data_IF_621209729995
#
_entry.id   IF_621209729995
#
_cell.length_a   1.000
_cell.length_b   1.000
_cell.length_c   1.000
_cell.angle_alpha   90.00
_cell.angle_beta   90.00
_cell.angle_gamma   90.00
#
_symmetry.space_group_name_H-M   'P 1'
#
loop_
_entity.id
_entity.type
_entity.pdbx_description
1 polymer ?
#
# COMPACT_ATOMS: atom_id res chain seq x y z
N UNK A 1 51.56 -51.83 -10.35
CA UNK A 1 51.10 -52.64 -11.42
C UNK A 1 49.70 -51.57 -11.03
N UNK A 2 49.71 -50.50 -11.83
CA UNK A 2 50.14 -50.14 -13.08
C UNK A 2 49.13 -50.01 -14.15
N UNK A 3 48.07 -49.05 -14.10
CA UNK A 3 47.30 -48.55 -14.95
C UNK A 3 46.48 -46.77 -14.71
N UNK A 4 47.44 -46.22 -15.10
CA UNK A 4 47.31 -45.28 -16.27
C UNK A 4 46.03 -44.96 -17.03
N UNK A 5 45.19 -44.35 -16.47
CA UNK A 5 44.13 -44.05 -17.48
C UNK A 5 44.14 -42.39 -18.43
N UNK A 6 43.90 -42.63 -19.22
CA UNK A 6 44.64 -41.53 -20.25
C UNK A 6 43.17 -39.96 -19.74
N UNK A 7 43.93 -39.00 -19.73
CA UNK A 7 43.35 -37.40 -20.12
C UNK A 7 42.60 -37.24 -21.32
N UNK A 8 41.73 -37.67 -21.52
CA UNK A 8 40.76 -37.20 -23.15
C UNK A 8 39.82 -35.94 -22.69
N UNK A 9 41.32 -35.00 -23.17
CA UNK A 9 40.48 -33.88 -23.25
C UNK A 9 39.21 -33.54 -24.29
N UNK A 10 38.29 -32.62 -24.02
CA UNK A 10 37.14 -32.62 -25.11
C UNK A 10 37.68 -31.65 -25.68
N UNK A 11 37.65 -31.53 -26.91
CA UNK A 11 38.20 -30.22 -28.39
C UNK A 11 36.74 -29.43 -27.85
N UNK A 12 37.82 -27.88 -28.25
CA UNK A 12 37.04 -26.69 -27.70
C UNK A 12 36.62 -26.60 -29.55
N UNK A 13 35.14 -26.70 -29.42
CA UNK A 13 34.40 -26.36 -30.48
C UNK A 13 34.39 -24.67 -30.57
N UNK A 14 34.86 -24.50 -31.25
CA UNK A 14 34.78 -22.86 -31.85
C UNK A 14 33.56 -22.86 -32.69
N UNK A 15 32.02 -23.05 -32.09
CA UNK A 15 31.47 -22.36 -32.66
C UNK A 15 31.08 -20.81 -32.91
N UNK A 16 31.79 -20.37 -34.38
CA UNK A 16 31.92 -19.12 -34.69
C UNK A 16 30.06 -18.52 -34.93
N UNK A 17 29.50 -18.48 -34.49
CA UNK A 17 28.32 -17.46 -34.49
C UNK A 17 28.25 -16.33 -34.94
N UNK A 18 27.93 -16.45 -36.75
CA UNK A 18 27.99 -15.16 -37.17
C UNK A 18 26.52 -14.73 -37.26
N UNK A 19 26.33 -14.07 -36.02
CA UNK A 19 25.09 -13.71 -35.54
C UNK A 19 25.24 -12.29 -36.85
N UNK A 20 24.30 -12.14 -37.53
CA UNK A 20 23.73 -10.81 -38.37
C UNK A 20 23.47 -9.78 -36.89
N UNK A 21 23.82 -8.83 -37.50
CA UNK A 21 23.90 -7.43 -36.36
C UNK A 21 22.39 -7.17 -36.26
N UNK A 22 21.44 -7.78 -35.81
CA UNK A 22 19.83 -7.69 -35.25
C UNK A 22 19.58 -6.22 -34.81
N UNK A 23 19.48 -4.81 -35.66
CA UNK A 23 18.91 -4.06 -35.51
C UNK A 23 17.79 -4.32 -34.27
N UNK A 24 18.23 -3.87 -32.65
CA UNK A 24 17.42 -4.36 -31.75
C UNK A 24 16.21 -2.86 -31.76
N UNK A 25 15.26 -3.18 -32.17
CA UNK A 25 14.20 -2.07 -32.15
C UNK A 25 14.72 -1.07 -31.19
N UNK A 26 15.03 -0.09 -31.64
CA UNK A 26 15.35 1.45 -31.02
C UNK A 26 14.23 1.59 -30.35
N UNK A 27 14.38 1.73 -29.12
CA UNK A 27 13.70 1.63 -27.75
C UNK A 27 12.40 2.68 -27.84
N UNK A 28 11.19 2.43 -28.32
CA UNK A 28 10.19 3.64 -28.37
C UNK A 28 10.71 4.80 -27.20
N UNK A 29 11.54 5.96 -27.51
CA UNK A 29 11.76 7.09 -26.59
C UNK A 29 10.88 7.81 -26.83
N UNK A 30 9.86 7.86 -25.77
CA UNK A 30 8.71 9.02 -25.66
C UNK A 30 9.25 10.11 -26.42
N UNK A 31 8.31 10.25 -27.18
CA UNK A 31 8.63 11.59 -28.06
C UNK A 31 8.52 13.05 -27.38
N UNK A 32 9.67 13.80 -27.54
CA UNK A 32 9.55 14.97 -26.67
C UNK A 32 8.56 16.07 -26.63
N UNK A 33 7.61 15.87 -28.15
CA UNK A 33 6.44 16.96 -27.89
C UNK A 33 5.66 16.58 -27.49
N UNK A 34 5.21 14.95 -27.20
CA UNK A 34 3.96 14.67 -26.72
C UNK A 34 4.36 14.76 -25.03
N UNK A 35 5.44 14.97 -24.41
CA UNK A 35 6.44 15.69 -22.84
C UNK A 35 5.94 16.82 -23.09
N UNK A 36 6.48 17.92 -23.85
CA UNK A 36 5.97 19.38 -24.06
C UNK A 36 4.31 19.74 -23.84
N UNK A 37 3.58 18.88 -24.65
CA UNK A 37 2.31 18.95 -24.52
C UNK A 37 1.92 18.97 -23.38
N UNK A 38 1.79 17.44 -22.68
CA UNK A 38 1.69 17.73 -21.39
C UNK A 38 2.06 18.10 -20.10
N UNK A 39 3.46 18.90 -20.36
CA UNK A 39 4.08 20.10 -19.34
C UNK A 39 3.13 21.25 -19.55
N UNK A 40 2.73 21.49 -21.09
CA UNK A 40 1.73 22.78 -21.30
C UNK A 40 0.94 22.89 -20.47
N UNK A 41 -0.10 21.90 -20.70
CA UNK A 41 -1.43 21.26 -19.93
C UNK A 41 -1.48 21.72 -18.87
N UNK A 42 -0.70 20.51 -18.04
CA UNK A 42 -0.11 20.83 -16.29
C UNK A 42 -0.39 22.06 -16.21
N UNK A 43 0.45 23.13 -16.87
CA UNK A 43 1.09 24.50 -16.46
C UNK A 43 0.03 25.19 -16.78
N UNK A 44 -0.93 25.01 -17.48
CA UNK A 44 -2.04 26.13 -18.09
C UNK A 44 -3.24 25.67 -16.97
N UNK A 45 -3.26 24.28 -16.46
CA UNK A 45 -4.05 23.64 -15.16
C UNK A 45 -3.60 24.77 -13.69
N UNK A 46 -2.43 25.36 -14.08
CA UNK A 46 -2.05 26.09 -12.78
C UNK A 46 -1.05 25.06 -12.00
N UNK A 47 -0.55 23.98 -12.00
CA UNK A 47 0.58 23.05 -11.64
C UNK A 47 1.87 23.39 -11.26
N UNK A 48 1.71 24.07 -10.19
CA UNK A 48 3.22 24.73 -10.33
C UNK A 48 4.28 24.13 -10.68
N UNK A 49 5.19 24.71 -11.65
CA UNK A 49 6.45 24.23 -12.35
C UNK A 49 7.66 24.02 -11.61
N UNK A 50 7.73 23.52 -10.10
CA UNK A 50 8.46 22.63 -9.57
C UNK A 50 7.94 21.04 -9.85
N UNK A 51 6.66 20.87 -9.09
CA UNK A 51 5.76 20.08 -9.18
C UNK A 51 5.74 19.32 -10.53
N UNK A 52 5.97 19.92 -11.87
CA UNK A 52 5.82 19.36 -12.80
C UNK A 52 7.11 19.22 -13.32
N UNK A 53 8.14 19.93 -12.91
CA UNK A 53 9.59 19.00 -13.42
C UNK A 53 9.78 18.01 -12.50
N UNK A 54 9.36 17.91 -11.52
CA UNK A 54 9.69 16.51 -10.70
C UNK A 54 8.94 15.57 -11.09
N UNK A 55 7.47 15.39 -12.07
CA UNK A 55 7.11 14.43 -12.99
C UNK A 55 7.65 14.18 -13.90
N UNK A 56 7.97 15.40 -14.88
CA UNK A 56 9.42 14.44 -15.49
C UNK A 56 10.19 13.60 -15.02
N UNK A 57 10.89 14.03 -14.07
CA UNK A 57 12.03 12.99 -13.70
C UNK A 57 11.68 11.98 -13.51
N UNK A 58 10.40 11.80 -12.83
CA UNK A 58 9.48 10.78 -12.13
C UNK A 58 9.48 9.27 -13.39
N UNK A 59 8.62 9.93 -14.37
CA UNK A 59 8.31 9.17 -15.51
C UNK A 59 9.68 8.72 -15.92
N UNK A 60 10.87 9.69 -16.41
CA UNK A 60 12.09 9.37 -16.84
C UNK A 60 12.69 8.05 -16.06
N UNK A 61 12.44 7.92 -15.05
CA UNK A 61 12.75 7.09 -14.15
C UNK A 61 11.93 5.57 -13.88
N UNK A 62 10.99 5.74 -14.55
CA UNK A 62 9.59 5.13 -14.26
C UNK A 62 10.54 3.31 -15.62
N UNK A 63 10.27 2.78 -14.67
CA UNK A 63 10.54 1.31 -15.90
C UNK A 63 9.27 1.10 -16.76
N UNK A 64 8.38 1.71 -16.35
CA UNK A 64 6.76 0.72 -17.02
C UNK A 64 6.71 2.03 -17.98
N UNK A 65 7.44 3.25 -18.47
CA UNK A 65 6.96 4.04 -19.61
C UNK A 65 8.05 3.63 -20.83
N UNK A 66 7.23 2.94 -21.41
CA UNK A 66 8.09 2.42 -22.29
C UNK A 66 7.70 3.53 -23.44
N UNK A 67 6.54 4.01 -23.93
CA UNK A 67 6.05 4.52 -25.18
C UNK A 67 4.82 5.46 -25.04
N UNK A 68 4.84 6.31 -25.99
CA UNK A 68 4.21 7.55 -25.90
C UNK A 68 3.14 7.19 -24.90
N UNK A 69 2.09 6.29 -25.08
CA UNK A 69 0.83 5.67 -24.32
C UNK A 69 0.83 5.21 -22.99
N UNK A 70 2.02 5.08 -22.34
CA UNK A 70 2.04 4.50 -21.21
C UNK A 70 2.70 5.54 -20.38
N UNK A 71 3.67 6.94 -21.49
CA UNK A 71 3.81 7.94 -20.66
C UNK A 71 2.53 8.63 -20.44
N UNK A 72 1.46 8.89 -21.52
CA UNK A 72 0.36 9.79 -20.99
C UNK A 72 -0.65 9.00 -20.37
N UNK A 73 -0.74 7.67 -19.61
CA UNK A 73 -1.18 7.15 -18.74
C UNK A 73 -0.67 7.55 -17.39
N UNK A 74 1.01 7.18 -17.05
CA UNK A 74 1.48 7.61 -16.30
C UNK A 74 1.73 9.16 -15.57
N UNK A 75 1.35 10.00 -16.80
CA UNK A 75 1.14 11.14 -16.45
C UNK A 75 -0.11 11.57 -15.82
N UNK A 76 -1.14 11.02 -16.75
CA UNK A 76 -2.66 11.31 -16.03
C UNK A 76 -3.07 10.66 -15.01
N UNK A 77 -2.11 9.75 -14.50
CA UNK A 77 -2.61 9.49 -12.64
C UNK A 77 -1.52 10.38 -11.93
N UNK A 78 -0.31 10.63 -12.20
CA UNK A 78 0.11 11.91 -11.48
C UNK A 78 -0.58 13.24 -11.07
N UNK A 79 -1.81 13.82 -12.32
CA UNK A 79 -1.89 14.68 -12.41
C UNK A 79 -3.18 14.14 -11.50
N UNK A 80 -4.19 13.46 -11.97
CA UNK A 80 -5.19 13.16 -10.88
C UNK A 80 -4.89 12.88 -9.38
N UNK A 81 -3.88 12.36 -8.89
CA UNK A 81 -3.48 12.59 -7.78
C UNK A 81 -3.46 13.83 -6.98
N UNK A 82 -2.69 14.75 -7.94
CA UNK A 82 -2.35 16.42 -7.60
C UNK A 82 -3.80 17.10 -7.28
N UNK A 83 -4.39 16.76 -8.21
CA UNK A 83 -5.58 17.27 -8.07
C UNK A 83 -6.82 16.83 -6.92
N UNK A 84 -6.72 15.74 -6.81
CA UNK A 84 -7.27 14.84 -5.41
C UNK A 84 -6.79 15.55 -4.61
N UNK A 85 -5.39 16.05 -4.13
CA UNK A 85 -4.78 16.19 -2.88
C UNK A 85 -5.08 17.93 -2.53
N UNK A 86 -5.13 18.56 -4.45
CA UNK A 86 -5.45 20.04 -4.14
C UNK A 86 -6.45 20.52 -3.92
N UNK A 87 -7.81 19.52 -4.38
CA UNK A 87 -9.19 19.50 -3.95
C UNK A 87 -9.76 19.41 -2.18
N UNK A 88 -8.68 18.44 -1.70
CA UNK A 88 -8.67 18.03 -0.48
C UNK A 88 -8.33 19.31 0.01
N UNK A 89 -7.13 19.87 -0.13
CA UNK A 89 -6.95 20.84 0.64
C UNK A 89 -7.61 22.44 0.28
N UNK A 90 -8.46 22.09 -0.91
CA UNK A 90 -9.19 23.66 -0.66
C UNK A 90 -10.49 23.06 -0.15
N UNK A 91 -11.13 21.92 -0.24
CA UNK A 91 -12.07 21.73 0.63
C UNK A 91 -12.14 22.30 2.35
N UNK A 92 -11.07 21.97 2.76
CA UNK A 92 -10.48 22.02 4.72
C UNK A 92 -10.21 23.90 4.59
N UNK A 93 -10.01 24.55 3.78
CA UNK A 93 -9.88 25.85 3.76
C UNK A 93 -11.40 26.23 3.81
N UNK A 94 -12.06 26.01 2.95
CA UNK A 94 -13.33 26.30 3.16
C UNK A 94 -14.20 26.03 3.61
N UNK A 95 -14.46 24.91 4.80
CA UNK A 95 -14.30 24.26 5.94
C UNK A 95 -14.46 25.04 7.52
N UNK A 96 -12.88 25.70 7.64
CA UNK A 96 -12.21 26.61 8.22
C UNK A 96 -13.14 27.93 7.95
N UNK A 97 -13.44 28.35 7.14
CA UNK A 97 -14.27 30.10 6.95
C UNK A 97 -15.00 29.99 7.08
N UNK A 98 -16.11 28.68 7.39
CA UNK A 98 -17.45 28.88 7.34
C UNK A 98 -17.94 28.78 9.28
N UNK A 99 -17.04 28.15 9.67
CA UNK A 99 -16.61 28.06 11.34
C UNK A 99 -16.73 29.26 12.36
N UNK A 100 -16.12 30.66 11.46
CA UNK A 100 -16.10 31.68 12.03
C UNK A 100 -17.37 32.68 12.75
N UNK A 101 -18.34 32.12 12.14
CA UNK A 101 -19.05 33.46 13.09
C UNK A 101 -20.31 32.33 13.79
N UNK A 102 -21.00 32.52 14.77
CA UNK A 102 -22.24 32.55 15.10
C UNK A 102 -22.24 31.39 16.58
N UNK A 103 -22.05 32.08 17.23
CA UNK A 103 -22.19 31.77 18.92
C UNK A 103 -24.02 31.81 19.51
N UNK A 104 -24.47 30.76 19.49
CA UNK A 104 -25.61 30.80 20.45
C UNK A 104 -25.21 30.58 22.15
N UNK A 105 -25.73 31.09 22.99
CA UNK A 105 -25.21 31.09 24.26
C UNK A 105 -25.48 29.51 24.54
N UNK A 106 -25.06 28.98 25.40
CA UNK A 106 -25.95 28.34 26.72
C UNK A 106 -26.53 26.95 26.24
N UNK A 107 -26.58 26.05 25.81
CA UNK A 107 -26.88 24.64 26.80
C UNK A 107 -25.91 23.73 27.70
N UNK A 108 -25.49 23.50 28.66
CA UNK A 108 -24.33 23.07 29.01
C UNK A 108 -24.57 21.36 29.80
N UNK A 109 -25.26 20.37 28.46
CA UNK A 109 -25.43 19.03 28.56
C UNK A 109 -25.84 18.47 27.60
N UNK A 110 -25.06 18.15 26.19
CA UNK A 110 -24.93 17.49 25.24
C UNK A 110 -23.51 17.89 24.78
N UNK A 111 -22.52 17.59 25.31
CA UNK A 111 -21.28 17.58 25.17
C UNK A 111 -20.16 16.76 25.93
N UNK A 112 -20.65 15.35 25.70
CA UNK A 112 -19.90 14.26 25.61
C UNK A 112 -19.73 12.53 25.01
N UNK A 113 -20.56 13.09 23.57
CA UNK A 113 -21.04 11.37 23.70
C UNK A 113 -20.49 11.48 21.60
N UNK A 114 -19.96 12.50 21.37
CA UNK A 114 -19.17 12.64 19.54
C UNK A 114 -18.06 11.56 19.43
N UNK A 115 -17.33 10.71 19.82
CA UNK A 115 -15.75 11.00 19.62
C UNK A 115 -15.75 9.36 19.45
N UNK A 116 -16.97 8.61 19.72
CA UNK A 116 -16.61 7.26 19.84
C UNK A 116 -16.82 6.46 18.09
N UNK A 117 -16.22 5.72 17.59
CA UNK A 117 -16.15 4.98 16.42
C UNK A 117 -16.76 5.17 15.20
N UNK A 118 -16.42 6.02 14.56
CA UNK A 118 -15.93 6.28 12.79
C UNK A 118 -14.81 6.53 12.14
N UNK A 119 -13.52 6.18 13.35
CA UNK A 119 -12.22 6.90 12.49
C UNK A 119 -11.84 4.87 11.14
N UNK A 120 -12.31 6.00 10.27
CA UNK A 120 -12.35 4.62 9.41
C UNK A 120 -10.78 5.05 8.68
N UNK A 121 -9.64 5.57 9.05
CA UNK A 121 -8.17 5.90 8.97
C UNK A 121 -7.48 5.41 9.70
N UNK A 122 -6.53 4.93 9.98
CA UNK A 122 -5.29 4.71 10.63
C UNK A 122 -4.44 5.92 10.89
N UNK A 123 -3.64 6.56 11.99
CA UNK A 123 -3.00 7.30 11.77
C UNK A 123 -1.93 7.03 11.78
N UNK A 124 -1.20 7.89 11.22
CA UNK A 124 0.15 7.60 10.49
C UNK A 124 1.20 6.69 11.78
N UNK A 125 0.82 6.63 12.80
CA UNK A 125 1.61 5.81 14.02
C UNK A 125 1.06 4.51 13.54
N UNK A 126 -0.42 4.25 13.61
CA UNK A 126 -0.91 2.69 13.46
C UNK A 126 -0.16 1.81 11.84
N UNK A 127 -0.14 2.88 10.91
CA UNK A 127 0.39 2.30 9.74
C UNK A 127 2.16 2.00 9.84
N UNK A 128 2.62 2.52 10.80
CA UNK A 128 3.83 2.31 11.30
C UNK A 128 4.16 0.63 11.97
N UNK A 129 3.30 1.16 12.57
CA UNK A 129 3.03 0.06 13.64
C UNK A 129 1.98 -1.68 12.90
N UNK A 130 1.16 -1.26 11.84
CA UNK A 130 1.14 -2.52 11.11
C UNK A 130 2.12 -2.89 9.70
N UNK A 131 3.15 -2.26 9.34
CA UNK A 131 4.13 -2.23 8.84
C UNK A 131 4.98 -3.43 9.49
N UNK A 132 5.41 -3.37 10.78
CA UNK A 132 6.06 -3.52 12.01
C UNK A 132 5.57 -5.48 11.93
N UNK A 133 3.91 -5.27 12.20
CA UNK A 133 3.10 -6.55 12.33
C UNK A 133 2.94 -7.15 10.97
N UNK A 134 3.08 -7.02 9.58
CA UNK A 134 3.39 -7.37 8.21
C UNK A 134 4.84 -8.08 8.79
N UNK A 135 5.86 -7.72 9.05
CA UNK A 135 7.55 -8.45 8.96
C UNK A 135 6.88 -9.26 9.86
N UNK A 136 6.80 -9.06 11.47
CA UNK A 136 6.96 -10.12 12.31
C UNK A 136 5.86 -11.80 11.81
N UNK A 137 4.44 -10.82 11.29
CA UNK A 137 3.85 -11.97 10.56
C UNK A 137 4.41 -13.38 9.23
N UNK A 138 5.46 -12.52 8.77
CA UNK A 138 6.20 -13.22 7.80
C UNK A 138 7.23 -14.12 8.17
N UNK A 139 7.97 -13.85 9.52
CA UNK A 139 8.59 -14.25 9.91
C UNK A 139 8.26 -15.04 11.17
N UNK A 140 7.04 -15.51 11.58
CA UNK A 140 5.99 -16.37 11.88
C UNK A 140 5.43 -17.42 11.43
N UNK A 141 5.25 -16.68 10.23
CA UNK A 141 4.47 -18.15 8.53
C UNK A 141 6.05 -18.75 8.13
N UNK A 142 7.14 -18.12 8.31
CA UNK A 142 8.30 -18.48 7.84
C UNK A 142 9.12 -19.59 9.00
N UNK A 143 8.37 -19.53 10.08
CA UNK A 143 8.97 -20.23 11.13
C UNK A 143 8.12 -21.46 11.88
N UNK A 144 6.78 -21.61 10.44
CA UNK A 144 5.95 -22.59 10.60
C UNK A 144 4.69 -22.52 11.59
N UNK A 145 5.01 -21.22 12.57
CA UNK A 145 3.96 -21.39 13.54
C UNK A 145 2.36 -21.01 13.23
N UNK A 146 2.14 -20.34 12.03
CA UNK A 146 0.58 -20.38 11.98
C UNK A 146 0.57 -20.01 10.04
N UNK A 147 -0.17 -20.01 9.47
CA UNK A 147 -0.14 -19.34 8.06
C UNK A 147 -0.47 -17.70 8.45
N UNK A 148 0.07 -17.11 7.21
CA UNK A 148 0.37 -15.44 7.72
C UNK A 148 -0.54 -14.85 7.48
N UNK A 149 -1.67 -15.16 7.00
CA UNK A 149 -3.08 -14.31 7.74
C UNK A 149 -3.48 -14.28 8.75
N UNK A 150 -2.95 -15.83 9.24
CA UNK A 150 -3.52 -15.89 11.15
C UNK A 150 -2.24 -15.17 11.54
N UNK A 151 -1.07 -15.39 11.49
CA UNK A 151 -0.15 -14.71 11.88
C UNK A 151 -0.06 -13.20 12.14
N UNK A 152 -0.68 -12.36 10.96
CA UNK A 152 -0.94 -11.27 10.59
C UNK A 152 -2.57 -10.79 11.55
N UNK A 153 -3.26 -11.54 11.34
CA UNK A 153 -4.23 -11.48 12.39
C UNK A 153 -4.20 -11.40 13.67
N UNK A 154 -3.36 -11.87 14.50
CA UNK A 154 -3.06 -11.95 15.73
C UNK A 154 -1.75 -10.94 16.08
N UNK A 155 -0.94 -10.37 15.57
CA UNK A 155 -0.11 -9.03 15.29
C UNK A 155 -0.98 -7.95 15.80
N UNK A 156 -1.71 -7.97 14.76
CA UNK A 156 -2.34 -6.65 14.22
C UNK A 156 -3.37 -6.69 15.61
N UNK A 157 -3.75 -7.86 15.97
CA UNK A 157 -4.72 -7.39 17.24
C UNK A 157 -4.20 -7.33 18.61
N UNK A 158 -3.05 -7.77 18.69
CA UNK A 158 -2.54 -7.58 19.73
C UNK A 158 -1.44 -6.11 19.50
N UNK A 159 -1.31 -5.65 18.90
CA UNK A 159 -0.99 -3.92 18.77
C UNK A 159 -2.08 -3.09 18.55
N UNK A 160 -2.69 -3.27 17.68
CA UNK A 160 -3.88 -2.33 17.56
C UNK A 160 -5.08 -2.55 18.06
N UNK A 161 -5.63 -3.53 18.75
CA UNK A 161 -6.99 -3.49 19.24
C UNK A 161 -7.70 -4.05 18.58
N UNK A 162 -8.72 -3.09 18.63
CA UNK A 162 -10.09 -3.21 17.74
C UNK A 162 -9.71 -2.45 16.52
N UNK A 163 -8.61 -1.49 15.74
CA UNK A 163 -8.05 -1.12 15.10
C UNK A 163 -7.88 -2.25 14.12
N UNK A 164 -7.43 -3.33 14.40
CA UNK A 164 -6.92 -4.39 13.72
C UNK A 164 -7.54 -4.61 12.40
N UNK A 165 -9.28 -4.58 12.40
CA UNK A 165 -10.35 -4.39 11.44
C UNK A 165 -9.99 -3.64 10.37
N UNK A 166 -9.58 -2.71 10.68
CA UNK A 166 -9.35 -1.49 9.37
C UNK A 166 -7.79 -1.87 8.73
N UNK A 167 -6.88 -1.74 9.65
CA UNK A 167 -5.75 -2.30 9.21
C UNK A 167 -5.61 -3.65 8.59
N UNK A 168 -6.10 -4.52 8.62
CA UNK A 168 -6.52 -5.51 7.81
C UNK A 168 -7.01 -5.18 6.71
N UNK A 169 -7.62 -4.45 6.47
CA UNK A 169 -8.30 -4.17 5.24
C UNK A 169 -7.03 -3.03 4.14
N UNK A 170 -6.27 -2.69 4.52
CA UNK A 170 -5.23 -1.67 4.37
C UNK A 170 -4.17 -2.80 3.97
N UNK A 171 -3.59 -3.49 4.50
CA UNK A 171 -2.85 -4.70 3.68
C UNK A 171 -3.12 -6.06 3.13
N UNK A 172 -4.20 -6.64 3.41
CA UNK A 172 -5.27 -7.93 2.50
C UNK A 172 -6.33 -7.39 1.92
N UNK A 173 -6.40 -6.40 0.81
CA UNK A 173 -7.65 -6.51 0.31
C UNK A 173 -8.44 -7.57 -0.45
N UNK A 174 -9.29 -8.07 0.53
CA UNK A 174 -9.29 -9.83 -0.12
C UNK A 174 -10.94 -8.78 -1.04
N UNK A 175 -10.34 -10.01 -2.69
CA UNK A 175 -11.71 -9.69 -3.79
C UNK A 175 -12.65 -9.99 -2.99
N UNK A 176 -14.01 -9.29 -2.82
CA UNK A 176 -15.19 -9.40 -2.63
C UNK A 176 -15.51 -8.94 -1.23
N UNK A 177 -14.95 -8.46 -0.14
CA UNK A 177 -15.74 -7.88 1.16
C UNK A 177 -14.19 -6.94 2.25
N UNK A 178 -15.40 -6.33 3.01
CA UNK A 178 -14.36 -5.82 3.92
C UNK A 178 -14.10 -6.22 5.35
N UNK A 179 -13.02 -6.82 5.33
CA UNK A 179 -12.82 -7.46 6.88
C UNK A 179 -13.76 -6.85 7.80
N UNK A 180 -14.59 -8.26 8.20
CA UNK A 180 -15.40 -7.71 9.20
C UNK A 180 -14.77 -8.63 10.46
N UNK A 181 -15.36 -8.31 11.81
CA UNK A 181 -14.85 -8.38 12.78
C UNK A 181 -14.91 -10.34 13.11
N UNK A 182 -15.92 -10.90 12.75
CA UNK A 182 -16.08 -12.25 11.99
C UNK A 182 -14.93 -13.26 11.72
N UNK A 183 -14.63 -12.18 10.63
CA UNK A 183 -13.42 -12.84 9.93
C UNK A 183 -12.17 -12.77 10.53
N UNK A 184 -11.79 -11.76 11.34
CA UNK A 184 -10.81 -11.70 12.43
C UNK A 184 -10.75 -12.90 13.61
N UNK A 185 -12.52 -13.12 13.65
CA UNK A 185 -12.59 -14.10 14.88
C UNK A 185 -12.39 -15.59 14.40
N UNK A 186 -12.64 -15.90 13.12
CA UNK A 186 -12.32 -17.08 12.74
C UNK A 186 -10.64 -17.37 12.54
N UNK A 187 -10.19 -15.93 12.24
CA UNK A 187 -8.42 -16.25 11.85
C UNK A 187 -7.82 -16.52 13.07
N UNK A 188 -8.15 -15.45 14.34
CA UNK A 188 -7.46 -15.81 15.31
C UNK A 188 -8.27 -16.95 16.75
N UNK A 189 -8.78 -17.98 15.70
CA UNK A 189 -10.12 -18.62 17.21
C UNK A 189 -8.96 -19.95 17.52
N UNK A 190 -8.91 -20.31 18.94
CA UNK A 190 -7.28 -20.56 19.31
C UNK A 190 -7.59 -22.40 18.77
N UNK A 191 -8.71 -22.44 18.62
CA UNK A 191 -9.32 -24.25 17.76
C UNK A 191 -8.64 -23.96 16.59
N UNK A 192 -8.72 -23.17 15.66
CA UNK A 192 -8.15 -22.65 14.38
C UNK A 192 -6.76 -22.73 13.78
N UNK A 193 -5.99 -21.77 14.74
CA UNK A 193 -5.01 -21.05 14.36
C UNK A 193 -4.31 -21.79 15.43
N UNK A 194 -2.65 -22.67 15.13
CA UNK A 194 -1.65 -22.96 15.67
C UNK A 194 -0.55 -21.72 16.62
N UNK A 195 -1.24 -20.48 15.95
CA UNK A 195 -0.86 -19.38 16.80
C UNK A 195 -0.11 -19.63 18.32
N UNK A 196 0.87 -19.47 19.06
CA UNK A 196 0.83 -19.26 20.44
C UNK A 196 0.23 -18.17 21.23
N UNK A 197 0.49 -17.09 20.61
CA UNK A 197 -0.26 -15.71 21.01
C UNK A 197 -2.11 -16.09 20.78
N UNK A 198 -2.53 -16.76 19.86
CA UNK A 198 -3.87 -16.58 19.04
C UNK A 198 -5.14 -16.75 20.49
N UNK A 199 -4.46 -17.28 21.74
CA UNK A 199 -5.60 -16.89 23.08
C UNK A 199 -5.62 -16.07 23.29
N UNK A 200 -4.72 -14.62 23.55
CA UNK A 200 -4.47 -13.78 24.05
C UNK A 200 -5.05 -12.70 23.07
N UNK A 201 -4.96 -12.73 21.84
CA UNK A 201 -5.60 -11.87 20.66
C UNK A 201 -6.66 -12.19 20.47
N UNK A 202 -7.45 -13.24 20.62
CA UNK A 202 -8.90 -13.85 20.99
C UNK A 202 -9.69 -12.81 21.96
N UNK A 203 -8.57 -13.30 23.11
CA UNK A 203 -9.42 -11.93 24.06
C UNK A 203 -9.77 -10.95 23.91
N UNK A 204 -8.28 -10.18 23.33
CA UNK A 204 -8.56 -8.80 22.48
C UNK A 204 -9.47 -8.51 22.25
N UNK A 205 -9.92 -9.54 21.11
CA UNK A 205 -10.90 -9.24 20.25
C UNK A 205 -12.32 -9.09 20.98
N UNK A 206 -12.91 -10.44 21.87
CA UNK A 206 -13.92 -10.82 22.30
C UNK A 206 -13.97 -9.39 23.04
N UNK A 207 -13.32 -8.44 24.00
CA UNK A 207 -13.38 -7.38 24.43
C UNK A 207 -13.79 -6.35 23.52
N UNK A 208 -13.35 -6.16 22.28
CA UNK A 208 -13.72 -4.81 21.39
C UNK A 208 -14.99 -5.46 20.70
N UNK A 209 -15.36 -6.52 20.94
CA UNK A 209 -16.88 -6.89 20.29
C UNK A 209 -17.92 -6.51 21.32
N UNK A 210 -17.58 -6.75 22.92
CA UNK A 210 -18.47 -6.63 23.79
C UNK A 210 -18.65 -4.74 23.94
N UNK A 211 -17.69 -4.30 23.97
CA UNK A 211 -17.55 -2.71 23.40
C UNK A 211 -18.28 -1.75 22.85
N UNK A 212 -18.25 -2.93 21.54
CA UNK A 212 -19.13 -1.99 20.62
C UNK A 212 -20.63 -2.38 20.43
N UNK A 213 -21.42 -3.24 21.49
CA UNK A 213 -22.62 -3.51 21.66
C UNK A 213 -22.97 -2.76 22.83
N UNK A 214 -22.18 -1.82 24.08
CA UNK A 214 -22.54 -1.25 24.44
C UNK A 214 -22.91 0.04 24.47
N UNK A 215 -23.19 0.58 23.03
CA UNK A 215 -23.12 2.07 22.31
C UNK A 215 -24.76 2.22 22.10
#
# INVERSE_FOLDING_TARGET
VGLSSCCRAPSVLHIVMVGEPSEAPKRPLVNDHIVRRAVLDALAAGVPKATVQMWVVDCSKDFYVIDDDSFDLAWRELRNQWEKAHSKKRKRRNSQTNTGGGCPPESTEARSFRNSCTATNLSRRDRLETQACVRSAREDAEAGLSNYEQALAVRLLLVLGARATVAMSEVEPSPGGKPSMKRLALLVHPDKTTHPEAKEAFQTLARAMHEGVRV
#
